data_IF_569675412404
#
_entry.id   IF_569675412404
#
_cell.length_a   1.000
_cell.length_b   1.000
_cell.length_c   1.000
_cell.angle_alpha   90.00
_cell.angle_beta   90.00
_cell.angle_gamma   90.00
#
_symmetry.space_group_name_H-M   'P 1'
#
loop_
_entity.id
_entity.type
_entity.pdbx_description
1 polymer ?
#
# COMPACT_ATOMS: atom_id res chain seq x y z
N UNK A 1 -12.82 -29.68 -15.07
CA UNK A 1 -12.27 -28.90 -15.66
C UNK A 1 -12.75 -28.38 -16.48
N UNK A 2 -13.29 -27.39 -16.24
CA UNK A 2 -14.06 -26.42 -17.13
C UNK A 2 -12.99 -25.73 -18.44
N UNK A 3 -12.95 -25.93 -19.23
CA UNK A 3 -12.00 -25.47 -21.02
C UNK A 3 -12.16 -24.09 -21.03
N UNK A 4 -11.35 -23.11 -20.89
CA UNK A 4 -11.65 -21.74 -20.96
C UNK A 4 -11.74 -21.60 -22.74
N UNK A 5 -13.36 -21.01 -23.16
CA UNK A 5 -13.68 -21.09 -24.45
C UNK A 5 -12.52 -19.78 -24.64
N UNK A 6 -11.62 -19.73 -25.43
CA UNK A 6 -10.72 -18.73 -26.89
C UNK A 6 -11.54 -18.78 -27.78
N UNK A 7 -13.09 -17.84 -27.77
CA UNK A 7 -13.68 -17.46 -29.01
C UNK A 7 -13.34 -16.36 -29.35
N UNK A 8 -12.91 -16.05 -30.90
CA UNK A 8 -12.93 -15.09 -31.27
C UNK A 8 -14.57 -14.18 -31.51
N UNK A 9 -14.96 -12.95 -31.07
CA UNK A 9 -15.82 -12.51 -31.60
C UNK A 9 -17.40 -13.06 -31.25
N UNK A 10 -17.44 -13.81 -30.83
CA UNK A 10 -18.97 -13.75 -30.02
C UNK A 10 -19.75 -12.65 -29.80
N UNK A 11 -20.83 -11.76 -31.03
CA UNK A 11 -21.43 -10.65 -30.43
C UNK A 11 -22.34 -10.88 -29.60
N UNK A 12 -21.70 -10.34 -28.00
CA UNK A 12 -22.71 -10.81 -26.75
C UNK A 12 -24.36 -10.28 -27.39
N UNK A 13 -25.07 -10.62 -26.77
CA UNK A 13 -26.55 -10.63 -27.38
C UNK A 13 -26.91 -9.54 -26.07
N UNK A 14 -28.24 -8.81 -26.47
CA UNK A 14 -28.73 -7.53 -25.75
C UNK A 14 -28.67 -7.94 -24.99
N UNK A 15 -29.24 -8.79 -24.13
CA UNK A 15 -29.61 -9.53 -22.81
C UNK A 15 -28.63 -9.46 -21.91
N UNK A 16 -27.50 -10.41 -22.63
CA UNK A 16 -26.21 -10.41 -22.10
C UNK A 16 -25.19 -9.28 -21.76
N UNK A 17 -25.80 -8.28 -22.67
CA UNK A 17 -24.65 -6.96 -22.65
C UNK A 17 -25.58 -6.16 -21.58
N UNK A 18 -26.91 -6.15 -21.25
CA UNK A 18 -27.70 -6.25 -20.13
C UNK A 18 -27.09 -6.22 -18.85
N UNK A 19 -27.16 -7.66 -19.08
CA UNK A 19 -26.54 -8.33 -17.40
C UNK A 19 -25.27 -8.04 -17.19
N UNK A 20 -24.08 -7.76 -18.27
CA UNK A 20 -22.98 -7.12 -18.03
C UNK A 20 -23.33 -5.81 -16.81
N UNK A 21 -23.83 -4.42 -17.71
CA UNK A 21 -24.30 -3.48 -16.96
C UNK A 21 -24.65 -3.38 -15.80
N UNK A 22 -25.44 -4.40 -15.60
CA UNK A 22 -26.15 -4.67 -14.03
C UNK A 22 -25.14 -5.06 -13.06
N UNK A 23 -23.66 -5.71 -13.29
CA UNK A 23 -23.00 -6.15 -12.55
C UNK A 23 -21.74 -5.53 -12.43
N UNK A 24 -21.85 -4.16 -13.49
CA UNK A 24 -20.89 -3.52 -13.12
C UNK A 24 -21.29 -2.53 -12.63
N UNK A 25 -22.75 -2.13 -12.44
CA UNK A 25 -23.53 -1.12 -10.75
C UNK A 25 -23.15 -1.42 -10.00
N UNK A 26 -23.56 -2.64 -9.50
CA UNK A 26 -22.88 -3.68 -8.65
C UNK A 26 -21.92 -3.43 -8.00
N UNK A 27 -20.92 -3.92 -9.00
CA UNK A 27 -19.26 -3.43 -8.33
C UNK A 27 -18.96 -2.01 -8.10
N UNK A 28 -19.68 -1.24 -8.84
CA UNK A 28 -19.12 0.47 -8.78
C UNK A 28 -20.16 0.79 -7.58
N UNK A 29 -20.92 0.73 -7.02
CA UNK A 29 -21.73 1.05 -5.99
C UNK A 29 -21.05 0.16 -4.26
N UNK A 30 -20.17 -0.46 -4.74
CA UNK A 30 -19.37 -1.06 -3.25
C UNK A 30 -18.16 -0.08 -2.88
N UNK A 31 -18.03 -0.25 -1.14
CA UNK A 31 -17.07 0.60 -1.06
C UNK A 31 -15.69 0.09 -1.74
N UNK A 32 -15.55 -0.46 -2.52
CA UNK A 32 -14.02 -1.24 -3.01
C UNK A 32 -13.91 -0.10 -3.83
N UNK A 33 -15.23 0.43 -4.75
CA UNK A 33 -14.66 1.37 -6.05
C UNK A 33 -15.64 2.91 -5.82
N UNK A 34 -16.61 2.85 -4.48
CA UNK A 34 -17.63 4.29 -4.84
C UNK A 34 -16.55 5.34 -3.92
N UNK A 35 -15.48 5.05 -3.01
CA UNK A 35 -14.33 6.37 -2.43
C UNK A 35 -13.47 6.64 -3.44
N UNK A 36 -13.78 6.93 -4.61
CA UNK A 36 -12.69 7.00 -5.83
C UNK A 36 -13.55 7.80 -6.97
N UNK A 37 -13.44 8.72 -7.55
CA UNK A 37 -13.76 9.15 -8.81
C UNK A 37 -14.18 8.52 -10.13
N UNK A 38 -12.14 8.03 -9.96
CA UNK A 38 -10.99 7.57 -11.17
C UNK A 38 -11.39 6.03 -11.62
N UNK A 39 -11.83 5.08 -10.13
CA UNK A 39 -11.90 3.58 -10.88
C UNK A 39 -12.93 3.33 -11.45
N UNK A 40 -14.65 3.79 -11.01
CA UNK A 40 -15.47 3.92 -11.48
C UNK A 40 -15.53 4.28 -13.13
N UNK A 41 -15.17 4.96 -13.14
CA UNK A 41 -14.64 6.19 -15.01
C UNK A 41 -14.00 5.02 -15.38
N UNK A 42 -13.00 4.65 -14.98
CA UNK A 42 -11.93 3.59 -15.97
C UNK A 42 -12.92 2.48 -16.38
N UNK A 43 -13.36 1.51 -15.31
CA UNK A 43 -14.00 0.34 -15.20
C UNK A 43 -15.12 0.80 -16.17
N UNK A 44 -16.34 1.31 -15.71
CA UNK A 44 -17.47 2.00 -16.62
C UNK A 44 -16.98 2.25 -18.51
N UNK A 45 -15.87 2.60 -18.51
CA UNK A 45 -15.16 3.11 -19.56
C UNK A 45 -14.95 1.81 -20.96
N UNK A 46 -14.18 1.47 -19.52
CA UNK A 46 -13.53 -0.02 -20.52
C UNK A 46 -14.85 -1.04 -20.64
N UNK A 47 -16.11 -1.25 -19.95
CA UNK A 47 -16.52 -2.07 -20.15
C UNK A 47 -17.28 -2.03 -21.29
N UNK A 48 -17.80 -0.10 -21.41
CA UNK A 48 -18.59 0.14 -22.41
C UNK A 48 -18.05 -0.10 -23.82
N UNK A 49 -17.06 0.32 -24.09
CA UNK A 49 -16.42 0.20 -25.39
C UNK A 49 -16.24 -1.14 -25.60
N UNK A 50 -15.89 -2.07 -24.40
CA UNK A 50 -16.02 -3.81 -25.24
C UNK A 50 -17.52 -3.81 -25.56
N UNK A 51 -18.35 -3.50 -24.56
CA UNK A 51 -19.81 -4.41 -24.98
C UNK A 51 -19.97 -3.68 -26.18
N UNK A 52 -19.76 -2.30 -26.57
CA UNK A 52 -19.86 -1.86 -28.42
C UNK A 52 -18.65 -2.39 -29.41
N UNK A 53 -18.01 -2.98 -28.71
CA UNK A 53 -16.98 -3.89 -30.05
C UNK A 53 -16.08 -3.05 -30.29
N UNK A 54 -15.55 -1.69 -29.51
CA UNK A 54 -14.78 -1.00 -29.84
C UNK A 54 -13.26 -1.27 -28.81
N UNK A 55 -12.77 -2.71 -28.71
CA UNK A 55 -11.73 -2.79 -28.00
C UNK A 55 -10.77 -2.76 -28.98
N UNK A 56 -10.15 -1.67 -30.18
CA UNK A 56 -9.04 -1.41 -30.42
C UNK A 56 -8.96 0.24 -29.41
N UNK A 57 -10.22 0.46 -29.06
CA UNK A 57 -9.50 2.09 -28.52
C UNK A 57 -9.42 1.55 -26.71
N UNK A 58 -9.07 0.27 -26.47
CA UNK A 58 -8.34 0.29 -25.33
C UNK A 58 -7.03 -0.09 -25.05
N UNK A 59 -6.39 1.58 -25.66
CA UNK A 59 -4.76 1.44 -25.37
C UNK A 59 -4.92 2.33 -24.80
N UNK A 60 -3.28 1.88 -24.08
CA UNK A 60 -3.06 3.05 -22.84
C UNK A 60 -3.05 3.86 -23.39
N UNK A 61 -2.61 4.74 -24.20
CA UNK A 61 -2.33 5.63 -24.71
C UNK A 61 -3.73 6.86 -24.63
N UNK A 62 -4.94 5.74 -25.31
CA UNK A 62 -6.10 6.62 -25.35
C UNK A 62 -6.59 6.52 -23.69
N UNK A 63 -6.74 5.60 -23.00
CA UNK A 63 -7.00 5.51 -21.37
C UNK A 63 -6.40 6.71 -20.96
N UNK A 64 -5.32 6.98 -21.35
CA UNK A 64 -4.42 8.46 -20.65
C UNK A 64 -5.52 9.63 -20.89
N UNK A 65 -5.64 9.54 -22.52
CA UNK A 65 -6.12 11.30 -22.97
C UNK A 65 -7.75 11.42 -22.26
N UNK A 66 -8.43 9.91 -22.06
CA UNK A 66 -10.03 9.99 -22.11
C UNK A 66 -10.24 10.24 -20.46
N UNK A 67 -9.72 9.27 -19.62
CA UNK A 67 -9.98 9.07 -18.70
C UNK A 67 -9.26 9.95 -17.89
N UNK A 68 -7.56 9.89 -17.66
CA UNK A 68 -7.02 10.64 -17.23
C UNK A 68 -6.43 12.20 -17.61
N UNK A 69 -6.99 12.81 -18.57
CA UNK A 69 -7.31 14.13 -18.88
C UNK A 69 -5.62 14.56 -19.70
N UNK A 70 -4.62 13.50 -20.55
CA UNK A 70 -3.16 13.27 -20.73
C UNK A 70 -3.01 13.82 -22.06
N UNK A 71 -2.34 14.82 -22.28
CA UNK A 71 -2.18 15.92 -23.43
C UNK A 71 -1.63 14.18 -24.22
N UNK A 72 -2.48 14.38 -26.00
CA UNK A 72 -2.23 13.73 -26.70
C UNK A 72 -0.60 12.42 -27.14
N UNK A 73 0.56 13.70 -27.02
CA UNK A 73 1.38 13.56 -27.31
C UNK A 73 2.69 12.83 -25.67
N UNK A 74 1.51 12.58 -24.56
CA UNK A 74 2.40 12.16 -23.53
C UNK A 74 3.03 11.00 -23.71
N UNK A 75 3.95 10.58 -22.99
CA UNK A 75 5.01 9.13 -23.19
C UNK A 75 4.54 8.39 -21.69
N UNK A 76 3.63 7.24 -22.07
CA UNK A 76 3.60 6.27 -21.48
C UNK A 76 4.28 5.49 -20.59
N UNK A 77 5.66 5.58 -20.96
CA UNK A 77 6.56 4.73 -20.30
C UNK A 77 7.18 5.95 -19.25
N UNK A 78 6.86 7.03 -19.20
CA UNK A 78 7.23 7.73 -18.14
C UNK A 78 6.39 8.27 -17.02
N UNK A 79 5.29 8.06 -17.71
CA UNK A 79 3.60 8.37 -16.94
C UNK A 79 3.19 6.67 -17.17
N UNK A 80 2.95 6.10 -15.87
CA UNK A 80 2.19 4.73 -15.47
C UNK A 80 0.93 4.96 -15.04
N UNK A 81 0.59 5.92 -14.93
CA UNK A 81 -0.77 6.67 -14.34
C UNK A 81 -2.39 5.24 -14.92
N UNK A 82 -2.38 4.84 -16.06
CA UNK A 82 -3.25 3.77 -16.93
C UNK A 82 -2.53 2.49 -15.67
N UNK A 83 -1.19 2.17 -15.91
CA UNK A 83 -0.80 0.35 -15.79
C UNK A 83 -1.56 0.43 -13.82
N UNK A 84 -1.01 1.51 -13.42
CA UNK A 84 -0.83 1.47 -12.01
C UNK A 84 -2.20 1.35 -11.46
N UNK A 85 -3.09 2.18 -12.11
CA UNK A 85 -4.60 2.47 -11.84
C UNK A 85 -5.58 1.18 -12.38
N UNK A 86 -4.61 0.48 -13.86
CA UNK A 86 -5.36 -1.02 -13.91
C UNK A 86 -5.26 -1.72 -12.95
N UNK A 87 -4.33 -1.73 -12.56
CA UNK A 87 -3.15 -2.85 -11.69
C UNK A 87 -4.40 -2.96 -9.99
N UNK A 88 -4.90 -1.57 -9.57
CA UNK A 88 -5.51 -1.26 -8.51
C UNK A 88 -6.66 -1.74 -8.91
N UNK A 89 -7.91 -1.52 -9.93
CA UNK A 89 -8.41 -1.72 -10.11
C UNK A 89 -9.21 -3.49 -9.95
N UNK A 90 -7.78 -4.27 -10.69
CA UNK A 90 -7.65 -5.60 -10.69
C UNK A 90 -7.63 -6.22 -9.09
N UNK A 91 -6.97 -5.78 -7.95
CA UNK A 91 -6.85 -5.97 -6.94
C UNK A 91 -8.12 -5.63 -6.43
N UNK A 92 -9.11 -4.84 -6.81
CA UNK A 92 -10.47 -4.45 -5.79
C UNK A 92 -11.49 -5.41 -6.59
N UNK A 93 -11.63 -5.59 -8.02
CA UNK A 93 -12.19 -6.82 -8.46
C UNK A 93 -11.90 -8.11 -7.86
N UNK A 94 -10.79 -8.64 -7.66
CA UNK A 94 -10.16 -9.69 -7.00
C UNK A 94 -10.94 -9.53 -5.74
N UNK A 95 -10.97 -8.41 -4.84
CA UNK A 95 -11.01 -8.55 -3.17
C UNK A 95 -12.73 -8.85 -3.27
N UNK A 96 -13.85 -7.83 -4.04
CA UNK A 96 -15.14 -8.37 -4.68
C UNK A 96 -15.59 -9.03 -4.74
N UNK A 97 -14.97 -10.37 -5.56
CA UNK A 97 -15.23 -11.55 -6.17
C UNK A 97 -14.90 -12.68 -4.73
N UNK A 98 -13.76 -12.18 -3.82
CA UNK A 98 -13.50 -12.96 -2.75
C UNK A 98 -14.46 -13.24 -1.14
N UNK A 99 -15.36 -11.90 -1.41
CA UNK A 99 -16.17 -11.90 -0.06
C UNK A 99 -17.18 -12.80 -0.41
N UNK A 100 -17.97 -13.80 0.84
CA UNK A 100 -18.57 -14.71 1.09
C UNK A 100 -19.91 -13.49 0.19
N UNK A 101 -20.81 -14.30 -0.49
CA UNK A 101 -22.32 -13.73 -1.05
C UNK A 101 -21.92 -13.78 -2.84
N UNK A 102 -20.49 -13.81 -3.09
CA UNK A 102 -20.22 -12.89 -5.05
C UNK A 102 -20.74 -14.51 -5.48
N UNK A 103 -20.56 -15.60 -4.81
CA UNK A 103 -20.20 -16.82 -5.90
C UNK A 103 -20.66 -17.17 -7.11
N UNK A 104 -21.68 -16.75 -6.89
CA UNK A 104 -22.92 -17.05 -8.54
C UNK A 104 -23.22 -16.11 -8.97
N UNK A 105 -22.21 -14.76 -8.78
CA UNK A 105 -22.67 -13.51 -9.78
C UNK A 105 -21.95 -13.79 -11.27
N UNK A 106 -21.96 -12.92 -11.94
CA UNK A 106 -21.32 -12.85 -13.15
C UNK A 106 -19.85 -12.24 -13.19
N UNK A 107 -18.84 -12.86 -13.39
CA UNK A 107 -17.61 -12.49 -13.12
C UNK A 107 -17.12 -11.44 -14.30
N UNK A 108 -17.11 -10.31 -14.16
CA UNK A 108 -15.97 -8.92 -14.78
C UNK A 108 -14.63 -9.34 -14.21
N UNK A 109 -13.46 -9.47 -15.08
CA UNK A 109 -12.17 -9.18 -14.66
C UNK A 109 -11.25 -8.37 -15.68
N UNK A 110 -10.19 -8.10 -15.51
CA UNK A 110 -9.51 -7.38 -16.38
C UNK A 110 -8.20 -8.04 -16.51
N UNK A 111 -7.64 -8.41 -17.52
CA UNK A 111 -6.52 -9.71 -17.46
C UNK A 111 -5.34 -8.83 -17.39
N UNK A 112 -4.31 -8.86 -16.95
CA UNK A 112 -3.08 -8.58 -16.77
C UNK A 112 -2.60 -8.28 -18.57
N UNK A 113 -1.77 -7.26 -18.89
CA UNK A 113 -1.47 -6.62 -20.13
C UNK A 113 -2.42 -6.40 -21.06
N UNK A 114 -3.77 -6.41 -20.61
CA UNK A 114 -5.02 -5.87 -21.24
C UNK A 114 -5.53 -5.01 -20.68
N UNK A 115 -6.35 -4.12 -21.46
CA UNK A 115 -7.69 -3.05 -20.81
C UNK A 115 -8.53 -3.93 -21.33
N UNK A 116 -9.14 -4.75 -21.91
CA UNK A 116 -10.36 -5.38 -22.48
C UNK A 116 -10.51 -6.11 -21.05
N UNK A 117 -11.56 -5.91 -20.53
CA UNK A 117 -12.91 -6.73 -19.80
C UNK A 117 -12.93 -7.92 -20.42
N UNK A 118 -13.55 -9.46 -19.66
CA UNK A 118 -13.50 -10.70 -19.95
C UNK A 118 -14.58 -10.93 -19.22
N UNK A 119 -15.56 -11.55 -19.32
CA UNK A 119 -17.04 -11.26 -18.16
C UNK A 119 -16.77 -13.73 -18.33
N UNK A 120 -17.42 -13.73 -17.53
CA UNK A 120 -17.65 -14.97 -17.07
C UNK A 120 -18.65 -15.18 -16.60
N UNK A 121 -19.51 -16.11 -17.15
CA UNK A 121 -21.11 -16.59 -16.88
C UNK A 121 -21.31 -17.71 -15.22
N UNK A 122 -22.08 -17.74 -14.27
CA UNK A 122 -22.11 -18.27 -13.17
C UNK A 122 -22.99 -20.06 -13.98
N UNK A 123 -22.20 -21.32 -13.68
CA UNK A 123 -22.41 -22.54 -13.98
C UNK A 123 -23.87 -23.04 -14.04
N UNK A 124 -25.20 -22.14 -13.50
CA UNK A 124 -26.12 -22.39 -13.19
C UNK A 124 -27.16 -21.67 -14.02
N UNK A 125 -27.52 -22.11 -15.47
CA UNK A 125 -28.21 -21.09 -15.98
C UNK A 125 -28.70 -21.92 -17.22
N UNK A 126 -28.59 -23.61 -17.33
CA UNK A 126 -29.15 -24.33 -17.70
C UNK A 126 -30.09 -25.89 -17.43
N UNK A 127 -31.48 -25.85 -17.38
CA UNK A 127 -32.37 -26.99 -17.24
C UNK A 127 -32.50 -28.23 -16.76
N UNK A 128 -32.62 -28.05 -15.16
CA UNK A 128 -32.93 -29.49 -14.93
C UNK A 128 -34.41 -29.63 -14.99
N UNK A 129 -34.74 -30.73 -16.24
CA UNK A 129 -35.72 -31.26 -16.78
C UNK A 129 -36.03 -32.68 -17.61
N UNK A 130 -36.05 -33.46 -16.80
CA UNK A 130 -36.99 -34.80 -17.33
C UNK A 130 -36.11 -35.43 -18.32
N UNK A 131 -35.97 -36.85 -17.70
CA UNK A 131 -36.43 -38.25 -18.27
C UNK A 131 -36.98 -38.95 -16.85
N UNK A 132 -38.13 -39.56 -16.82
CA UNK A 132 -38.29 -40.44 -15.81
C UNK A 132 -37.82 -42.12 -15.95
N UNK A 133 -37.70 -42.59 -14.27
CA UNK A 133 -37.75 -44.01 -14.29
C UNK A 133 -38.79 -44.68 -14.93
N UNK A 134 -38.08 -45.93 -15.24
CA UNK A 134 -38.75 -46.86 -15.89
C UNK A 134 -37.96 -48.27 -15.78
N UNK A 135 -37.98 -48.88 -14.78
CA UNK A 135 -38.29 -50.11 -14.92
C UNK A 135 -37.13 -51.02 -15.28
N UNK A 136 -36.54 -52.04 -13.64
CA UNK A 136 -36.17 -53.24 -13.89
C UNK A 136 -36.14 -54.02 -14.79
N UNK A 137 -35.14 -54.88 -15.41
CA UNK A 137 -35.82 -55.87 -16.14
C UNK A 137 -34.00 -56.56 -16.02
N UNK A 138 -33.97 -57.56 -15.46
CA UNK A 138 -32.61 -58.44 -15.20
C UNK A 138 -32.32 -59.42 -16.10
N UNK A 139 -31.24 -59.22 -16.92
CA UNK A 139 -30.85 -60.71 -17.62
C UNK A 139 -28.82 -60.82 -17.34
N UNK A 140 -28.83 -61.87 -17.44
CA UNK A 140 -27.16 -62.47 -17.12
C UNK A 140 -26.51 -62.87 -18.47
N UNK A 141 -25.00 -63.22 -18.27
CA UNK A 141 -24.11 -62.55 -19.57
C UNK A 141 -23.98 -63.05 -20.11
N UNK A 142 -23.36 -62.92 -21.72
CA UNK A 142 -22.28 -64.01 -22.58
C UNK A 142 -21.64 -63.10 -22.87
N UNK A 143 -20.35 -63.44 -23.58
CA UNK A 143 -19.11 -62.93 -23.83
C UNK A 143 -18.92 -62.27 -25.02
N UNK A 144 -17.97 -61.27 -25.10
CA UNK A 144 -16.52 -60.94 -25.94
C UNK A 144 -16.47 -61.61 -26.92
N UNK A 145 -16.61 -60.64 -28.25
CA UNK A 145 -15.57 -60.76 -29.37
C UNK A 145 -15.26 -59.48 -30.04
N UNK A 146 -14.29 -58.51 -29.23
CA UNK A 146 -13.45 -57.72 -30.54
C UNK A 146 -12.16 -58.09 -30.62
N UNK A 147 -12.03 -58.26 -32.51
CA UNK A 147 -11.24 -58.13 -33.04
C UNK A 147 -10.36 -56.94 -32.85
N UNK A 148 -9.47 -56.77 -32.33
CA UNK A 148 -8.27 -56.08 -32.50
C UNK A 148 -7.74 -54.63 -33.32
N UNK A 149 -6.80 -54.00 -33.20
CA UNK A 149 -6.48 -52.73 -33.12
C UNK A 149 -5.99 -52.03 -34.25
N UNK A 150 -6.71 -50.90 -34.70
CA UNK A 150 -5.50 -49.99 -35.66
C UNK A 150 -4.42 -49.12 -34.55
N UNK A 151 -3.21 -49.14 -34.94
CA UNK A 151 -2.18 -48.80 -34.47
C UNK A 151 -2.51 -47.47 -35.00
N UNK A 152 -2.80 -46.19 -34.90
CA UNK A 152 -1.73 -45.22 -35.31
C UNK A 152 -1.62 -44.35 -33.93
N UNK A 153 -0.46 -43.64 -34.48
CA UNK A 153 0.31 -42.03 -33.55
C UNK A 153 0.38 -41.77 -32.47
N UNK A 154 1.32 -42.12 -31.18
CA UNK A 154 1.85 -41.60 -30.15
C UNK A 154 2.78 -40.65 -30.68
N UNK A 155 2.33 -38.79 -30.32
CA UNK A 155 2.92 -38.16 -30.46
C UNK A 155 2.65 -37.36 -29.36
N UNK A 156 3.76 -36.13 -28.58
CA UNK A 156 3.90 -36.36 -27.34
C UNK A 156 3.39 -35.67 -26.42
N UNK A 157 2.00 -35.81 -25.94
CA UNK A 157 1.51 -35.22 -24.81
C UNK A 157 2.38 -35.37 -23.55
N UNK A 158 3.21 -36.14 -23.35
CA UNK A 158 4.39 -36.12 -21.92
C UNK A 158 5.24 -34.62 -21.72
N UNK A 159 5.83 -33.88 -22.84
CA UNK A 159 6.23 -32.84 -22.97
C UNK A 159 6.10 -31.82 -22.75
N UNK A 160 4.28 -31.10 -23.16
CA UNK A 160 3.78 -30.70 -23.29
C UNK A 160 3.29 -30.29 -21.53
N UNK A 161 2.98 -31.20 -21.17
CA UNK A 161 2.76 -31.77 -19.15
C UNK A 161 3.81 -30.88 -18.62
N UNK A 162 5.34 -31.47 -19.35
CA UNK A 162 6.35 -31.17 -18.13
C UNK A 162 6.89 -29.48 -18.51
N UNK A 163 6.43 -28.93 -19.47
CA UNK A 163 6.59 -27.75 -19.36
C UNK A 163 5.48 -27.01 -18.84
N UNK A 164 4.59 -27.55 -18.79
CA UNK A 164 3.32 -26.80 -17.75
C UNK A 164 3.71 -26.61 -16.22
N UNK A 165 4.06 -28.02 -15.55
CA UNK A 165 4.51 -27.83 -14.51
C UNK A 165 5.58 -27.36 -13.93
N UNK A 166 6.80 -27.33 -15.06
CA UNK A 166 8.05 -25.92 -14.89
C UNK A 166 7.49 -24.45 -14.81
N UNK A 167 6.43 -24.50 -15.89
CA UNK A 167 5.97 -22.92 -16.12
C UNK A 167 5.05 -22.79 -14.30
N UNK A 168 4.26 -23.72 -13.93
CA UNK A 168 3.56 -23.03 -12.53
C UNK A 168 4.62 -23.11 -11.47
N UNK A 169 5.88 -24.31 -11.76
CA UNK A 169 6.84 -24.19 -10.42
C UNK A 169 7.61 -23.16 -10.64
N UNK A 170 7.81 -22.23 -12.04
CA UNK A 170 8.62 -20.62 -12.04
C UNK A 170 7.34 -20.03 -11.42
N UNK A 171 6.40 -20.13 -11.41
CA UNK A 171 5.38 -18.86 -11.24
C UNK A 171 5.32 -19.20 -9.76
N UNK A 172 4.89 -20.09 -9.19
CA UNK A 172 5.31 -20.65 -7.55
C UNK A 172 6.16 -19.33 -6.94
N UNK A 173 7.54 -19.54 -7.53
CA UNK A 173 8.74 -19.54 -7.04
C UNK A 173 9.06 -18.33 -7.38
N UNK A 174 8.32 -17.46 -8.54
CA UNK A 174 8.37 -15.77 -8.36
C UNK A 174 7.75 -15.46 -7.48
N UNK A 175 6.67 -16.02 -7.04
CA UNK A 175 5.29 -15.31 -5.82
C UNK A 175 6.03 -15.59 -5.10
N UNK A 176 6.21 -17.32 -4.48
CA UNK A 176 6.92 -16.77 -3.42
C UNK A 176 8.48 -15.75 -2.86
N UNK A 177 8.98 -15.65 -3.95
CA UNK A 177 10.05 -14.97 -4.15
C UNK A 177 9.55 -13.42 -3.96
N UNK A 178 8.62 -13.08 -4.94
CA UNK A 178 7.76 -11.51 -4.47
C UNK A 178 7.69 -11.74 -2.73
N UNK A 179 6.86 -12.74 -2.36
CA UNK A 179 6.21 -12.34 -1.49
C UNK A 179 7.58 -12.93 -0.34
N UNK A 180 8.52 -12.89 -0.48
CA UNK A 180 9.63 -12.93 0.30
C UNK A 180 10.66 -11.72 0.57
N UNK A 181 10.62 -10.46 -0.84
CA UNK A 181 10.98 -9.56 -1.27
C UNK A 181 10.07 -8.50 -0.10
N UNK A 182 8.95 -8.69 -0.23
CA UNK A 182 7.78 -7.71 0.54
C UNK A 182 8.23 -8.56 1.75
N UNK A 183 8.30 -9.27 2.57
CA UNK A 183 8.71 -9.70 3.93
C UNK A 183 9.95 -9.07 4.45
N UNK A 184 10.57 -9.41 3.46
CA UNK A 184 12.80 -8.74 3.57
C UNK A 184 12.41 -7.01 3.58
N UNK A 185 11.93 -6.32 3.01
CA UNK A 185 11.66 -5.12 3.77
C UNK A 185 11.17 -4.52 5.36
N UNK A 186 10.23 -4.98 5.69
CA UNK A 186 9.18 -4.76 6.47
C UNK A 186 9.91 -5.45 7.75
N UNK A 187 10.47 -7.24 7.73
CA UNK A 187 11.40 -8.03 8.33
C UNK A 187 12.76 -6.88 8.56
N UNK A 188 13.20 -6.58 7.59
CA UNK A 188 14.73 -6.36 7.72
C UNK A 188 14.77 -4.50 8.39
N UNK A 189 13.69 -3.78 8.92
CA UNK A 189 13.45 -2.93 9.08
C UNK A 189 13.27 -3.16 10.60
N UNK A 190 11.82 -3.78 11.13
CA UNK A 190 11.26 -3.89 12.09
C UNK A 190 11.70 -5.58 12.59
N UNK A 191 12.37 -6.12 12.44
CA UNK A 191 12.53 -7.47 12.95
C UNK A 191 13.41 -7.41 14.24
N UNK A 192 14.38 -6.06 14.19
CA UNK A 192 15.44 -6.21 15.86
C UNK A 192 14.53 -5.41 17.02
N UNK A 193 13.26 -4.46 16.58
CA UNK A 193 12.59 -4.29 17.37
C UNK A 193 11.19 -5.29 17.88
N UNK A 194 10.47 -5.57 16.61
CA UNK A 194 10.31 -7.05 17.17
C UNK A 194 10.39 -8.00 17.81
N UNK A 195 11.61 -8.01 17.75
CA UNK A 195 12.54 -9.40 18.62
C UNK A 195 13.04 -9.12 19.97
N UNK A 196 13.22 -7.39 20.29
CA UNK A 196 13.35 -7.54 21.56
C UNK A 196 12.59 -8.04 22.53
N UNK A 197 12.91 -8.19 23.77
CA UNK A 197 12.13 -8.52 25.04
C UNK A 197 11.48 -7.65 25.58
N UNK A 198 12.69 -6.37 25.76
CA UNK A 198 11.38 -5.42 25.80
C UNK A 198 10.45 -4.19 25.39
N UNK A 199 9.68 -3.69 26.23
CA UNK A 199 8.40 -2.88 25.40
C UNK A 199 8.85 -1.49 24.98
N UNK A 200 8.33 -1.59 24.06
CA UNK A 200 8.44 -0.59 23.20
C UNK A 200 7.95 1.21 23.97
N UNK A 201 8.98 2.34 23.98
CA UNK A 201 8.39 3.33 24.41
C UNK A 201 8.15 4.49 22.81
N UNK A 202 7.13 4.95 22.71
CA UNK A 202 6.61 6.06 22.21
C UNK A 202 7.36 7.39 22.67
N UNK A 203 8.46 8.36 22.66
CA UNK A 203 8.48 9.73 22.69
C UNK A 203 7.75 10.43 21.56
N UNK A 204 7.13 11.62 22.18
CA UNK A 204 6.37 11.98 21.37
C UNK A 204 6.53 13.57 21.59
N UNK A 205 6.82 14.76 20.92
CA UNK A 205 6.40 15.95 20.88
C UNK A 205 5.28 16.27 22.34
N UNK A 206 5.60 16.87 23.12
CA UNK A 206 4.38 17.41 24.27
C UNK A 206 4.70 19.35 24.24
N UNK A 207 3.81 19.57 23.65
CA UNK A 207 3.14 21.34 23.84
C UNK A 207 2.78 21.64 25.12
N UNK A 208 3.73 22.79 26.13
CA UNK A 208 3.09 23.36 27.50
C UNK A 208 2.67 24.56 27.12
N UNK A 209 2.49 25.02 25.75
CA UNK A 209 1.90 26.20 25.86
C UNK A 209 0.22 26.83 25.46
N UNK A 210 0.16 25.31 25.46
CA UNK A 210 -1.76 25.69 25.09
C UNK A 210 -2.61 25.40 26.61
N UNK A 211 -2.30 26.20 27.38
CA UNK A 211 -2.77 26.52 28.72
C UNK A 211 -4.36 26.36 28.45
N UNK A 212 -5.14 26.63 28.04
CA UNK A 212 -6.89 26.87 27.78
C UNK A 212 -7.68 25.61 26.46
N UNK A 213 -8.79 24.84 27.77
CA UNK A 213 -9.41 24.55 27.41
C UNK A 213 -10.43 24.82 26.94
N UNK A 214 -11.30 25.09 25.73
CA UNK A 214 -12.65 24.96 25.48
C UNK A 214 -13.78 24.23 26.11
N UNK A 215 -14.42 24.50 27.12
CA UNK A 215 -15.32 23.50 27.68
C UNK A 215 -16.88 24.32 27.22
N UNK A 216 -17.57 23.22 26.76
CA UNK A 216 -18.92 23.58 26.36
C UNK A 216 -20.19 23.34 27.08
N UNK A 217 -21.04 23.56 27.52
CA UNK A 217 -22.14 23.84 28.25
C UNK A 217 -23.30 22.50 27.61
N UNK A 218 -23.45 21.50 28.33
CA UNK A 218 -23.95 20.32 28.15
C UNK A 218 -25.31 20.40 27.91
N UNK A 219 -26.26 21.66 28.11
CA UNK A 219 -27.47 21.96 27.64
C UNK A 219 -27.38 23.16 26.56
N UNK A 220 -26.89 24.05 26.33
CA UNK A 220 -26.34 24.44 25.18
C UNK A 220 -25.04 24.35 24.38
N UNK A 221 -24.38 23.70 23.23
CA UNK A 221 -23.48 22.97 23.25
C UNK A 221 -23.11 24.80 22.26
N UNK A 222 -23.68 25.28 22.58
CA UNK A 222 -22.87 27.09 21.90
C UNK A 222 -22.47 27.80 22.71
N UNK A 223 -23.01 27.25 24.07
CA UNK A 223 -22.16 28.48 24.54
C UNK A 223 -20.64 27.36 25.61
N UNK A 224 -19.93 28.48 25.86
CA UNK A 224 -18.28 27.72 25.90
C UNK A 224 -17.94 28.61 26.87
N UNK A 225 -16.83 28.19 27.67
CA UNK A 225 -16.04 28.87 28.95
C UNK A 225 -14.79 28.48 28.61
N UNK A 226 -13.78 29.59 28.70
CA UNK A 226 -12.41 28.61 28.53
C UNK A 226 -11.76 28.52 29.77
N UNK A 227 -11.18 27.17 29.98
CA UNK A 227 -10.33 26.62 31.43
C UNK A 227 -9.08 27.16 31.13
N UNK A 228 -8.21 27.89 32.12
CA UNK A 228 -6.97 27.92 32.02
C UNK A 228 -6.21 27.16 32.93
N UNK A 229 -5.49 26.01 32.17
CA UNK A 229 -4.34 25.38 32.91
C UNK A 229 -3.54 24.83 32.41
N UNK A 230 -2.47 24.19 33.26
CA UNK A 230 -1.48 23.36 32.44
C UNK A 230 -1.29 22.27 32.00
N UNK A 231 -2.24 22.59 30.59
CA UNK A 231 -2.11 21.46 30.08
C UNK A 231 -1.42 20.92 28.97
N UNK A 232 -1.42 19.67 29.07
CA UNK A 232 -0.07 18.59 27.59
C UNK A 232 -0.84 18.43 26.59
N UNK A 233 -0.37 19.78 25.46
CA UNK A 233 -1.14 19.29 24.06
C UNK A 233 -0.55 18.13 23.16
N UNK A 234 -0.21 17.76 22.29
CA UNK A 234 0.04 17.06 21.19
C UNK A 234 -0.31 17.23 19.98
N UNK A 235 0.27 17.76 19.04
CA UNK A 235 -0.30 17.99 17.29
C UNK A 235 -0.97 16.85 17.14
N UNK A 236 -1.85 16.67 16.72
CA UNK A 236 -3.04 15.84 15.71
C UNK A 236 -2.18 14.72 14.94
N UNK A 237 -1.37 15.49 14.09
CA UNK A 237 -0.89 15.03 13.05
C UNK A 237 0.30 14.10 13.45
N UNK A 238 1.06 14.50 14.60
CA UNK A 238 1.74 13.03 15.22
C UNK A 238 1.40 11.88 15.84
N UNK A 239 -0.20 12.26 15.93
CA UNK A 239 -0.90 10.85 16.16
C UNK A 239 -0.70 9.72 15.38
N UNK A 240 -1.25 10.39 13.35
CA UNK A 240 -1.13 9.50 12.55
C UNK A 240 0.31 8.52 12.84
N UNK A 241 1.56 8.70 12.75
CA UNK A 241 2.96 7.45 12.79
C UNK A 241 2.49 6.77 14.22
N UNK A 242 1.70 7.60 15.29
CA UNK A 242 1.80 6.71 16.14
C UNK A 242 1.00 5.52 16.57
N UNK A 243 -0.06 5.99 16.04
CA UNK A 243 -1.30 5.20 15.54
C UNK A 243 -1.04 3.83 14.82
N UNK A 244 -0.82 4.41 13.45
CA UNK A 244 0.36 3.21 12.41
C UNK A 244 0.87 1.86 13.40
N UNK A 245 2.01 2.88 13.88
CA UNK A 245 3.21 1.67 14.09
C UNK A 245 2.72 1.42 15.20
N UNK A 246 1.67 1.54 16.50
CA UNK A 246 1.21 1.19 17.16
C UNK A 246 0.49 -0.51 16.87
N UNK A 247 -0.44 -0.26 15.53
CA UNK A 247 -1.04 -0.98 15.27
C UNK A 247 -0.05 -2.22 14.77
N UNK A 248 0.86 -2.06 14.11
CA UNK A 248 2.27 -2.88 14.00
C UNK A 248 2.78 -3.34 15.13
N UNK A 249 2.99 -2.85 16.57
CA UNK A 249 3.26 -3.14 17.10
C UNK A 249 2.62 -4.40 17.64
N UNK A 250 1.65 -4.17 18.16
CA UNK A 250 -0.23 -4.74 18.23
C UNK A 250 -0.18 -6.08 17.70
N UNK A 251 0.14 -5.96 16.71
CA UNK A 251 -0.50 -7.28 15.31
C UNK A 251 0.69 -7.86 15.44
N UNK A 252 2.22 -7.73 16.48
CA UNK A 252 3.22 -8.54 16.71
C UNK A 252 2.81 -8.93 18.10
N UNK A 253 2.04 -8.58 19.14
CA UNK A 253 2.36 -8.87 20.28
C UNK A 253 2.81 -8.22 21.04
N UNK A 254 4.10 -6.95 20.95
CA UNK A 254 4.94 -5.89 21.41
C UNK A 254 3.70 -5.35 21.84
N UNK A 255 4.51 -4.95 23.34
CA UNK A 255 4.00 -4.69 24.45
C UNK A 255 4.53 -2.88 24.07
N UNK A 256 3.56 -1.64 24.25
CA UNK A 256 4.01 -0.43 24.23
C UNK A 256 3.50 0.08 25.23
N UNK A 257 4.12 1.85 25.49
CA UNK A 257 3.91 2.73 26.11
C UNK A 257 3.96 3.86 25.50
N UNK A 258 3.33 5.05 25.97
CA UNK A 258 3.72 6.46 25.70
C UNK A 258 3.54 7.61 26.61
N UNK A 259 4.67 8.61 26.40
CA UNK A 259 5.19 9.44 27.03
C UNK A 259 5.40 10.96 26.08
N UNK A 260 4.65 11.33 26.69
CA UNK A 260 5.45 13.26 26.20
C UNK A 260 6.84 13.44 26.19
N UNK A 261 7.49 13.95 25.55
CA UNK A 261 9.29 14.44 25.80
C UNK A 261 9.59 14.67 26.67
N UNK A 262 8.86 15.87 27.26
CA UNK A 262 8.98 16.79 28.38
C UNK A 262 9.35 15.83 29.65
N UNK A 263 8.53 14.78 30.23
CA UNK A 263 8.20 13.68 31.15
C UNK A 263 9.44 12.82 30.82
N UNK A 264 9.53 12.47 29.80
CA UNK A 264 10.70 11.19 28.87
C UNK A 264 12.70 11.70 29.66
N UNK A 265 12.90 10.38 30.49
CA UNK A 265 13.98 10.70 30.82
C UNK A 265 14.87 9.59 30.10
N UNK A 266 16.15 9.32 30.78
CA UNK A 266 17.37 8.41 30.29
C UNK A 266 17.26 7.19 31.19
N UNK A 267 16.32 7.43 32.09
CA UNK A 267 16.16 5.83 32.82
C UNK A 267 14.98 4.92 31.56
N UNK A 268 14.06 6.21 31.16
CA UNK A 268 13.09 5.14 30.13
C UNK A 268 13.75 4.94 29.16
N UNK A 269 14.26 5.68 28.59
CA UNK A 269 15.18 4.80 27.36
C UNK A 269 15.96 4.27 27.60
N UNK A 270 16.97 3.49 28.42
CA UNK A 270 17.53 2.54 28.62
C UNK A 270 16.30 0.72 29.49
N UNK A 271 15.19 1.36 29.26
CA UNK A 271 13.91 0.43 29.51
C UNK A 271 14.22 -0.73 28.38
N UNK A 272 13.98 -0.06 27.01
CA UNK A 272 13.63 -0.78 25.73
C UNK A 272 14.06 -0.08 24.83
N UNK A 273 13.78 -0.44 23.20
CA UNK A 273 13.52 0.48 22.34
C UNK A 273 12.04 1.24 22.13
N UNK A 274 12.80 2.59 21.47
CA UNK A 274 11.89 3.45 21.95
C UNK A 274 11.66 4.19 20.15
N UNK A 275 10.36 5.19 19.82
CA UNK A 275 10.06 5.13 18.88
C UNK A 275 10.16 6.63 18.96
N UNK A 276 10.73 7.72 18.38
CA UNK A 276 10.08 9.27 18.82
C UNK A 276 9.74 9.60 17.55
N UNK A 277 8.59 10.36 17.34
CA UNK A 277 7.57 11.32 16.55
C UNK A 277 8.15 12.63 16.89
N UNK A 278 7.93 13.54 16.30
CA UNK A 278 8.36 14.39 15.63
C UNK A 278 10.04 15.34 15.95
N UNK A 279 10.51 15.95 15.31
CA UNK A 279 11.58 16.35 15.04
C UNK A 279 12.19 17.90 15.80
N UNK A 280 11.42 19.36 15.40
CA UNK A 280 11.89 20.21 16.16
C UNK A 280 11.53 20.72 17.68
N UNK A 281 10.32 20.25 18.14
CA UNK A 281 9.00 19.80 18.93
C UNK A 281 9.57 18.80 19.57
N UNK A 282 10.53 18.03 19.27
CA UNK A 282 11.02 16.61 19.97
C UNK A 282 12.41 17.04 20.05
N UNK A 283 13.38 17.51 21.45
CA UNK A 283 14.26 17.67 22.04
C UNK A 283 15.18 15.86 21.63
N UNK A 284 14.38 15.13 22.54
CA UNK A 284 14.90 13.82 22.12
C UNK A 284 15.19 13.22 20.72
N UNK A 285 14.40 13.53 19.98
CA UNK A 285 14.84 13.36 18.58
C UNK A 285 15.85 14.00 18.01
N UNK A 286 16.00 15.62 18.28
CA UNK A 286 17.11 16.24 18.26
C UNK A 286 18.41 15.62 18.70
N UNK A 287 18.74 15.29 19.63
CA UNK A 287 19.53 15.08 20.40
C UNK A 287 20.30 14.01 20.19
N UNK A 288 19.41 13.10 20.09
CA UNK A 288 19.58 11.38 19.10
C UNK A 288 20.24 11.64 17.79
N UNK A 289 19.65 12.28 16.73
CA UNK A 289 19.73 12.34 15.66
C UNK A 289 21.39 12.93 14.98
N UNK A 290 21.54 14.57 15.93
CA UNK A 290 22.97 15.96 15.84
C UNK A 290 23.64 14.71 15.79
N UNK A 291 24.22 13.38 16.53
CA UNK A 291 25.49 12.88 15.80
C UNK A 291 25.20 11.86 14.31
N UNK A 292 24.14 12.10 13.61
CA UNK A 292 24.57 11.26 12.83
C UNK A 292 24.98 11.53 11.71
N UNK A 293 24.93 11.01 10.76
CA UNK A 293 25.19 10.88 9.19
C UNK A 293 24.02 12.36 8.80
N UNK A 294 22.47 12.05 8.58
CA UNK A 294 21.57 12.88 8.71
C UNK A 294 20.62 13.21 9.66
N UNK A 295 21.00 14.11 9.75
CA UNK A 295 20.49 15.37 10.98
C UNK A 295 19.65 16.28 11.13
N UNK A 296 18.82 16.64 11.95
CA UNK A 296 17.91 18.14 11.76
C UNK A 296 19.01 19.33 12.02
N UNK A 297 18.93 20.48 11.04
CA UNK A 297 19.63 21.78 11.37
C UNK A 297 18.85 22.67 11.35
N UNK A 298 19.31 23.91 11.43
CA UNK A 298 18.60 25.35 11.46
C UNK A 298 19.48 26.09 10.86
N UNK A 299 19.22 27.55 10.70
CA UNK A 299 20.21 28.48 10.99
C UNK A 299 20.22 29.58 12.29
N UNK A 300 20.95 30.46 12.72
CA UNK A 300 20.98 30.63 13.98
C UNK A 300 19.20 31.20 14.18
N UNK A 301 19.03 32.07 13.57
CA UNK A 301 17.97 32.57 13.38
C UNK A 301 16.65 32.19 13.34
N UNK A 302 16.79 30.90 13.34
CA UNK A 302 15.61 29.61 13.20
C UNK A 302 14.50 30.12 12.69
N UNK A 303 15.09 30.61 11.10
CA UNK A 303 13.80 31.06 9.85
C UNK A 303 13.93 29.80 8.87
N UNK A 304 15.03 29.13 8.67
CA UNK A 304 15.37 28.11 7.94
C UNK A 304 15.34 26.84 8.69
N UNK A 305 14.70 25.36 7.92
CA UNK A 305 15.28 24.76 9.34
C UNK A 305 15.14 23.17 8.18
N UNK A 306 16.30 22.34 7.70
CA UNK A 306 16.49 21.22 7.15
C UNK A 306 16.99 20.48 7.66
N UNK A 307 17.69 18.95 6.95
CA UNK A 307 18.15 17.80 7.22
C UNK A 307 19.50 18.34 6.65
N UNK A 308 20.91 17.53 7.41
CA UNK A 308 22.08 17.97 6.33
C UNK A 308 22.54 16.96 5.88
N UNK A 309 23.34 16.32 5.08
CA UNK A 309 24.66 15.27 5.10
C UNK A 309 25.89 15.53 5.41
N UNK A 310 26.09 15.34 6.89
CA UNK A 310 27.15 15.44 7.84
C UNK A 310 28.88 15.18 6.88
N UNK A 311 28.46 14.04 6.39
CA UNK A 311 29.56 13.37 5.60
C UNK A 311 30.33 14.03 3.85
N UNK A 312 28.86 14.76 3.12
CA UNK A 312 29.12 15.49 2.15
C UNK A 312 30.23 16.22 1.65
N UNK A 313 30.87 16.28 0.95
CA UNK A 313 32.20 17.30 1.03
C UNK A 313 31.08 18.48 0.68
N UNK A 314 30.65 18.63 -0.15
CA UNK A 314 29.39 19.80 -0.19
C UNK A 314 28.09 19.51 0.49
N UNK A 315 27.66 20.43 1.49
CA UNK A 315 26.76 19.83 2.66
C UNK A 315 25.58 19.33 1.23
N UNK A 316 25.01 18.48 1.69
CA UNK A 316 23.76 18.52 0.59
C UNK A 316 22.80 18.80 1.81
N UNK A 317 22.02 20.00 1.41
CA UNK A 317 20.88 20.42 2.31
C UNK A 317 19.51 20.02 2.00
N UNK A 318 18.62 19.43 2.92
CA UNK A 318 17.62 19.58 2.43
C UNK A 318 16.63 20.70 3.25
N UNK A 319 16.18 21.62 3.03
CA UNK A 319 15.50 22.78 3.46
C UNK A 319 14.26 22.87 2.95
N UNK A 320 12.98 23.37 4.06
CA UNK A 320 11.85 23.51 4.04
C UNK A 320 11.27 24.94 3.40
N UNK A 321 11.08 25.48 2.35
CA UNK A 321 10.97 27.23 2.11
C UNK A 321 10.06 27.32 3.12
N UNK A 322 10.00 27.92 4.49
CA UNK A 322 8.98 28.58 5.10
C UNK A 322 8.04 29.92 4.63
N UNK A 323 8.50 30.55 3.91
CA UNK A 323 7.80 31.33 3.05
C UNK A 323 6.90 30.58 1.56
N UNK A 324 7.64 29.79 1.68
CA UNK A 324 6.47 29.18 0.57
C UNK A 324 5.35 28.29 0.74
N UNK A 325 6.15 27.49 2.28
CA UNK A 325 4.64 26.65 3.03
C UNK A 325 3.74 28.00 3.95
N UNK A 326 4.11 28.99 4.17
CA UNK A 326 3.38 30.00 5.05
C UNK A 326 2.04 30.62 3.68
N UNK A 327 2.55 30.95 2.12
CA UNK A 327 1.86 32.24 1.53
C UNK A 327 1.24 31.04 0.51
N UNK A 328 1.56 29.78 0.54
CA UNK A 328 0.61 28.87 -0.58
C UNK A 328 -0.04 27.33 0.11
N UNK A 329 0.59 27.34 1.17
CA UNK A 329 0.13 25.40 1.63
C UNK A 329 0.71 24.54 0.83
N UNK A 330 1.58 25.06 -0.61
CA UNK A 330 1.95 24.34 -1.30
C UNK A 330 3.31 23.92 -1.52
N UNK A 331 4.21 23.01 -0.59
CA UNK A 331 5.77 23.17 -0.30
C UNK A 331 6.38 21.75 -0.39
N UNK A 332 7.70 22.01 -0.67
CA UNK A 332 8.15 20.46 -0.40
C UNK A 332 8.53 20.30 1.38
N UNK A 333 8.16 19.04 1.94
CA UNK A 333 8.72 18.98 3.19
C UNK A 333 9.56 17.34 3.21
N UNK A 334 10.80 17.20 4.11
CA UNK A 334 11.10 16.37 4.07
C UNK A 334 11.13 15.81 5.78
N UNK A 335 11.54 14.48 5.98
CA UNK A 335 11.68 13.61 6.87
C UNK A 335 13.03 13.12 7.17
N UNK A 336 13.21 12.48 8.31
CA UNK A 336 14.04 11.59 9.00
C UNK A 336 13.42 10.24 9.29
N UNK A 337 13.90 8.99 8.65
CA UNK A 337 13.23 7.62 8.82
C UNK A 337 14.74 7.14 9.80
N UNK A 338 14.79 6.83 10.72
CA UNK A 338 16.01 5.98 10.73
C UNK A 338 15.71 4.92 12.46
N UNK A 339 16.76 3.73 12.20
CA UNK A 339 16.86 2.97 13.35
C UNK A 339 17.96 2.38 13.25
N UNK A 340 18.88 2.67 14.78
CA UNK A 340 19.90 2.33 15.22
C UNK A 340 19.95 2.05 16.80
N UNK A 341 21.26 1.64 17.06
CA UNK A 341 21.21 1.24 18.46
C UNK A 341 21.95 3.13 18.89
N UNK A 342 21.39 3.29 19.89
CA UNK A 342 22.04 4.66 19.98
C UNK A 342 23.07 4.15 21.36
N UNK A 343 24.16 5.27 21.06
CA UNK A 343 25.39 4.76 22.19
C UNK A 343 25.23 4.87 23.26
N UNK A 344 24.62 5.75 23.58
CA UNK A 344 24.12 6.37 25.07
C UNK A 344 23.01 5.44 26.03
N UNK A 345 22.43 5.26 25.49
CA UNK A 345 21.47 3.57 25.95
C UNK A 345 21.90 2.92 26.06
N UNK A 346 22.07 2.09 24.88
CA UNK A 346 22.39 0.95 24.14
C UNK A 346 21.24 -0.06 24.16
N UNK A 347 20.12 0.63 23.51
CA UNK A 347 19.10 0.53 22.87
C UNK A 347 18.30 1.20 21.42
N UNK A 348 17.68 0.24 20.79
CA UNK A 348 17.26 0.95 19.75
C UNK A 348 16.48 2.10 19.45
N UNK A 349 16.92 2.96 18.84
CA UNK A 349 15.99 4.03 18.33
C UNK A 349 15.51 3.71 17.47
N UNK A 350 14.08 4.34 16.70
CA UNK A 350 13.25 4.13 15.59
C UNK A 350 12.81 6.23 15.37
N UNK A 351 13.33 6.75 14.39
CA UNK A 351 12.95 8.35 14.37
C UNK A 351 11.58 7.86 13.48
N UNK A 352 10.82 8.80 13.44
CA UNK A 352 9.34 8.92 12.37
C UNK A 352 9.31 10.87 12.45
N UNK A 353 9.75 11.36 11.55
CA UNK A 353 10.20 12.68 12.04
C UNK A 353 10.44 13.98 10.80
N UNK A 354 9.29 14.50 10.71
CA UNK A 354 9.38 15.70 9.49
C UNK A 354 9.93 16.83 10.18
N UNK A 355 10.49 17.78 8.58
CA UNK A 355 10.53 19.10 9.55
C UNK A 355 9.53 19.78 9.68
N UNK A 356 8.16 19.61 8.71
CA UNK A 356 6.79 19.80 8.82
C UNK A 356 5.95 19.07 9.29
N UNK A 357 4.57 18.87 9.79
CA UNK A 357 3.75 18.13 9.58
C UNK A 357 3.20 17.22 8.67
N UNK A 358 3.70 17.43 7.62
CA UNK A 358 3.51 16.62 6.46
C UNK A 358 4.80 15.87 6.36
N UNK A 359 5.75 15.85 6.52
CA UNK A 359 6.89 14.75 7.10
C UNK A 359 6.80 13.93 8.05
N UNK A 360 6.15 14.53 9.15
CA UNK A 360 5.90 13.15 10.16
C UNK A 360 4.89 12.18 9.93
N UNK A 361 3.83 12.76 9.46
CA UNK A 361 2.93 11.63 8.65
C UNK A 361 3.67 11.10 7.64
N UNK A 362 3.84 11.51 6.65
CA UNK A 362 4.86 10.55 5.73
C UNK A 362 6.32 9.95 6.23
N UNK A 363 6.73 10.15 7.18
CA UNK A 363 7.67 9.05 7.97
C UNK A 363 6.85 8.10 8.57
N UNK A 364 5.88 8.08 8.92
CA UNK A 364 4.94 7.21 9.65
C UNK A 364 4.01 6.55 8.42
N UNK A 365 3.58 6.45 7.33
CA UNK A 365 3.25 6.00 6.10
C UNK A 365 4.32 5.20 5.88
N UNK A 366 5.49 6.00 5.28
CA UNK A 366 6.75 4.93 5.24
C UNK A 366 6.91 3.75 5.81
N UNK A 367 7.58 3.98 7.22
CA UNK A 367 7.62 2.90 7.84
C UNK A 367 6.33 1.89 8.20
N UNK A 368 5.36 1.89 8.10
CA UNK A 368 4.03 1.07 8.15
C UNK A 368 3.58 0.27 6.83
N UNK A 369 3.94 0.78 5.75
CA UNK A 369 3.76 0.76 4.47
C UNK A 369 4.87 -0.68 3.85
N UNK A 370 4.38 -1.62 3.88
CA UNK A 370 5.23 -2.93 2.73
C UNK A 370 5.59 -2.14 1.85
N UNK A 371 4.93 -1.36 1.13
CA UNK A 371 5.77 -0.96 -0.65
C UNK A 371 6.66 -0.27 -0.14
N UNK A 372 6.38 0.79 0.74
CA UNK A 372 7.50 1.66 1.06
C UNK A 372 8.48 1.31 1.64
N UNK A 373 8.12 0.16 2.70
CA UNK A 373 9.88 -0.82 3.11
C UNK A 373 10.25 -1.49 2.13
N UNK A 374 9.54 -2.06 0.97
CA UNK A 374 10.30 -2.34 -0.04
C UNK A 374 11.26 -1.82 -0.94
N UNK A 375 11.22 -0.49 -0.91
CA UNK A 375 12.11 0.02 -0.90
C UNK A 375 13.72 0.51 -0.19
N UNK A 376 13.30 0.10 0.98
CA UNK A 376 14.37 0.02 1.66
C UNK A 376 15.30 -1.23 1.56
N UNK A 377 14.61 -2.46 1.41
CA UNK A 377 15.09 -3.79 0.91
C UNK A 377 16.15 -3.77 -0.17
N UNK A 378 15.76 -2.97 -1.09
CA UNK A 378 16.69 -2.72 -2.32
C UNK A 378 18.15 -2.20 -1.78
N UNK A 379 17.56 -1.07 -1.30
CA UNK A 379 19.39 -0.07 -0.93
C UNK A 379 20.31 -1.40 0.16
N UNK A 380 19.25 -2.00 1.23
CA UNK A 380 19.95 -3.22 2.31
C UNK A 380 20.82 -3.92 1.91
N UNK A 381 20.01 -4.69 0.59
CA UNK A 381 20.99 -5.45 -0.40
C UNK A 381 22.43 -4.89 -0.68
N UNK A 382 22.50 -4.16 -0.97
CA UNK A 382 23.67 -2.62 -1.19
C UNK A 382 24.50 -2.60 0.36
N UNK A 383 23.93 -2.32 1.20
CA UNK A 383 24.27 -1.85 2.79
C UNK A 383 24.82 -3.23 3.25
N UNK A 384 24.75 -4.59 3.07
CA UNK A 384 25.50 -5.69 3.59
C UNK A 384 24.61 -6.07 5.17
N UNK A 385 25.48 -6.34 6.02
CA UNK A 385 25.15 -6.67 6.92
C UNK A 385 25.19 -5.85 8.42
N UNK A 386 24.84 -4.18 7.88
CA UNK A 386 24.92 -3.28 8.58
C UNK A 386 23.61 -3.41 9.57
N UNK A 387 23.82 -3.09 10.54
CA UNK A 387 22.50 -2.90 11.44
C UNK A 387 21.64 -1.82 11.68
N UNK A 388 22.59 -0.23 11.35
CA UNK A 388 22.00 0.84 11.83
C UNK A 388 21.55 1.29 10.22
N UNK A 389 20.26 2.09 10.18
CA UNK A 389 19.83 2.81 8.88
C UNK A 389 19.50 4.34 9.04
N UNK A 390 19.96 5.30 8.56
CA UNK A 390 18.93 6.42 8.22
C UNK A 390 18.86 6.55 6.91
N UNK A 391 17.50 7.09 6.58
CA UNK A 391 16.50 7.75 5.07
C UNK A 391 16.57 8.93 5.68
N UNK A 392 16.53 10.04 4.43
CA UNK A 392 15.60 10.90 4.23
C UNK A 392 15.04 10.82 2.99
N UNK A 393 13.75 11.12 3.36
CA UNK A 393 12.62 11.40 2.70
C UNK A 393 12.13 12.76 2.35
N UNK A 394 11.26 12.91 1.00
CA UNK A 394 10.41 14.33 0.89
C UNK A 394 9.26 13.75 0.30
N UNK A 395 8.25 14.49 0.87
CA UNK A 395 7.16 14.64 0.12
C UNK A 395 6.64 16.18 -0.45
N UNK A 396 5.54 16.18 -1.40
CA UNK A 396 4.94 17.15 -2.14
C UNK A 396 3.91 17.43 -1.13
N UNK A 397 4.09 18.40 -0.63
CA UNK A 397 2.62 18.82 0.27
C UNK A 397 1.54 19.60 -0.19
N UNK A 398 0.38 19.69 -0.71
CA UNK A 398 -0.71 20.23 -1.70
C UNK A 398 -1.66 20.68 -0.79
N UNK A 399 -2.14 21.73 -1.03
CA UNK A 399 -3.12 22.26 0.06
C UNK A 399 -2.89 21.58 1.60
N UNK A 400 -2.08 21.36 1.81
CA UNK A 400 -2.39 21.02 3.19
C UNK A 400 -1.44 19.28 3.31
N UNK A 401 -1.97 18.51 2.58
CA UNK A 401 -2.47 17.38 2.39
C UNK A 401 -0.51 16.53 2.15
N UNK A 402 -0.36 15.83 2.55
CA UNK A 402 1.13 15.23 1.70
C UNK A 402 0.68 14.15 0.56
N UNK A 403 1.87 14.23 -0.10
CA UNK A 403 1.69 13.22 -1.14
C UNK A 403 2.63 11.97 -0.73
N UNK A 404 3.10 10.95 -1.34
CA UNK A 404 3.53 9.91 -1.76
C UNK A 404 4.94 10.48 -0.86
N UNK A 405 5.82 9.24 0.19
CA UNK A 405 6.93 9.40 0.37
C UNK A 405 7.72 9.25 -0.97
N UNK A 406 9.23 10.05 -1.23
CA UNK A 406 10.16 9.48 -1.92
C UNK A 406 11.50 9.86 -0.97
N UNK A 407 12.36 8.31 -1.12
CA UNK A 407 13.46 8.47 -0.60
C UNK A 407 14.58 9.42 -1.60
N UNK A 408 15.31 10.29 -0.66
CA UNK A 408 16.09 11.10 -1.08
C UNK A 408 17.95 10.74 -0.75
N UNK A 409 17.69 10.42 0.13
CA UNK A 409 18.61 9.63 0.64
C UNK A 409 19.17 8.43 1.63
N UNK A 410 19.42 7.14 1.44
CA UNK A 410 19.78 5.95 2.36
C UNK A 410 21.39 5.98 2.99
N UNK A 411 21.56 6.01 4.03
CA UNK A 411 22.69 5.55 4.70
C UNK A 411 22.53 4.31 5.81
N UNK A 412 23.66 3.06 5.63
CA UNK A 412 23.68 2.23 6.80
C UNK A 412 24.98 2.24 7.00
N UNK A 413 25.02 1.74 8.52
CA UNK A 413 26.18 1.36 9.33
C UNK A 413 26.51 0.10 10.20
#
# INVERSE_FOLDING_TARGET
>A
MVEPLVSGQAVLSDEEKTEVQKQLERLLVNPYFSHSRRFPSFLRFTVERTLSGQTDLLKERTLGIEIFGRPADYDTASDPIVRVTAAEIRKRIAQYYQEPGHENELRISLPSGSYVPHFAWPANAVEENSIPATTLVELEPLPAEFPAPIDDVSRPRRRWRAIAVIAVLLLISAAVFWKMTQRSGFASFWAPVLNSGDPVLFCVADQTQYSAIALRDAVDPNHQIVLKDNLTAVIIDDLSPIVKIAGILQANGKKYSLKGEGSTNLMDLRNGPTVFVGAFDNAWTLRLTGPLRYHFSNNPEMTEFGIVDSSASEQKRWIVNRAEQMSTNNYRDYAIVARFTDATTGKLAVVAAGIGRGGTIVAGEFLTDPDDLAQVARAAILGGNKKNIEIVLSTQIIDGEPGTPKIEATYFW
#
